data_IF_858887231385
#
_entry.id   IF_858887231385
#
_cell.length_a   1.000
_cell.length_b   1.000
_cell.length_c   1.000
_cell.angle_alpha   90.00
_cell.angle_beta   90.00
_cell.angle_gamma   90.00
#
_symmetry.space_group_name_H-M   'P 1'
#
loop_
_entity.id
_entity.type
_entity.pdbx_description
1 polymer ?
#
# COMPACT_ATOMS: atom_id res chain seq x y z
N UNK A 1 -42.23 -22.99 12.06
CA UNK A 1 -41.66 -23.98 13.17
C UNK A 1 -40.19 -23.74 12.74
N UNK A 2 -39.46 -23.78 14.12
CA UNK A 2 -37.72 -23.84 14.77
C UNK A 2 -36.79 -24.75 13.25
N UNK A 3 -37.49 -25.97 13.32
CA UNK A 3 -37.22 -26.59 12.32
C UNK A 3 -37.04 -26.43 10.61
N UNK A 4 -37.46 -25.54 10.72
CA UNK A 4 -37.98 -25.06 9.44
C UNK A 4 -37.17 -24.29 8.73
N UNK A 5 -36.72 -23.58 10.12
CA UNK A 5 -35.49 -22.12 10.17
C UNK A 5 -34.54 -22.56 9.99
N UNK A 6 -34.68 -23.40 10.67
CA UNK A 6 -32.79 -24.65 10.99
C UNK A 6 -31.92 -25.27 9.74
N UNK A 7 -33.52 -25.37 9.19
CA UNK A 7 -33.33 -26.35 7.74
C UNK A 7 -33.13 -25.64 6.64
N UNK A 8 -33.31 -24.00 6.49
CA UNK A 8 -33.29 -23.20 5.65
C UNK A 8 -31.71 -22.08 5.73
N UNK A 9 -31.23 -21.93 7.40
CA UNK A 9 -30.19 -21.79 7.54
C UNK A 9 -29.21 -22.90 7.24
N UNK A 10 -28.94 -23.48 7.48
CA UNK A 10 -28.19 -25.16 6.48
C UNK A 10 -28.58 -24.99 5.06
N UNK A 11 -29.31 -24.60 4.10
CA UNK A 11 -29.39 -24.92 3.26
C UNK A 11 -28.81 -23.63 2.58
N UNK A 12 -28.65 -22.40 3.11
CA UNK A 12 -28.34 -21.06 2.70
C UNK A 12 -26.63 -21.30 2.76
N UNK A 13 -26.46 -21.48 4.25
CA UNK A 13 -24.99 -21.77 4.98
C UNK A 13 -23.91 -22.89 3.25
N UNK A 14 -25.02 -23.69 2.76
CA UNK A 14 -24.33 -24.86 2.08
C UNK A 14 -24.24 -24.09 0.65
N UNK A 15 -25.04 -23.58 0.12
CA UNK A 15 -25.45 -22.92 -1.23
C UNK A 15 -24.21 -21.57 -1.15
N UNK A 16 -24.18 -20.87 -0.06
CA UNK A 16 -22.75 -19.69 0.17
C UNK A 16 -21.65 -20.43 -0.15
N UNK A 17 -21.63 -21.27 0.54
CA UNK A 17 -20.07 -22.20 0.88
C UNK A 17 -19.79 -22.46 -0.73
N UNK A 18 -20.63 -23.09 -1.48
CA UNK A 18 -20.28 -23.57 -3.11
C UNK A 18 -19.96 -22.14 -4.03
N UNK A 19 -20.63 -21.15 -3.46
CA UNK A 19 -20.55 -20.40 -4.29
C UNK A 19 -19.48 -19.13 -3.92
N UNK A 20 -19.42 -19.50 -2.57
CA UNK A 20 -17.60 -19.01 -2.24
C UNK A 20 -16.40 -19.44 -2.67
N UNK A 21 -16.04 -20.45 -2.62
CA UNK A 21 -15.21 -21.70 -2.85
C UNK A 21 -15.20 -21.42 -4.15
N UNK A 22 -16.09 -21.41 -5.38
CA UNK A 22 -15.72 -21.43 -6.31
C UNK A 22 -15.28 -20.19 -7.44
N UNK A 23 -14.03 -20.04 -7.61
CA UNK A 23 -13.31 -18.98 -8.43
C UNK A 23 -14.41 -18.93 -9.62
N UNK A 24 -15.07 -19.50 -10.57
CA UNK A 24 -16.01 -19.45 -11.60
C UNK A 24 -16.89 -18.68 -11.30
N UNK A 25 -17.55 -19.11 -10.04
CA UNK A 25 -19.19 -18.52 -9.46
C UNK A 25 -19.24 -17.41 -8.67
N UNK A 26 -18.20 -16.96 -8.55
CA UNK A 26 -17.93 -15.47 -7.06
C UNK A 26 -17.20 -14.42 -7.88
N UNK A 27 -16.44 -14.93 -8.50
CA UNK A 27 -15.44 -13.86 -9.23
C UNK A 27 -16.19 -13.44 -10.97
N UNK A 28 -16.20 -12.59 -11.16
CA UNK A 28 -16.86 -12.10 -13.05
C UNK A 28 -15.07 -12.27 -13.71
N UNK A 29 -14.25 -12.40 -12.81
CA UNK A 29 -12.34 -12.53 -13.49
C UNK A 29 -12.42 -13.94 -13.43
N UNK A 30 -13.03 -14.80 -12.92
CA UNK A 30 -12.54 -16.24 -12.36
C UNK A 30 -11.28 -16.55 -12.31
N UNK A 31 -10.09 -15.42 -11.13
CA UNK A 31 -8.74 -15.59 -10.48
C UNK A 31 -9.44 -15.92 -8.85
N UNK A 32 -9.94 -15.54 -8.26
CA UNK A 32 -10.33 -15.60 -6.86
C UNK A 32 -11.76 -16.36 -6.64
N UNK A 33 -11.29 -16.71 -4.62
CA UNK A 33 -12.42 -16.83 -4.72
C UNK A 33 -13.01 -16.21 -3.99
N UNK A 34 -14.19 -16.35 -2.98
CA UNK A 34 -14.14 -15.15 -2.19
C UNK A 34 -13.61 -14.85 -1.17
N UNK A 35 -12.87 -15.44 -0.25
CA UNK A 35 -11.68 -15.67 0.55
C UNK A 35 -10.78 -14.64 0.33
N UNK A 36 -10.16 -15.05 -1.05
CA UNK A 36 -9.41 -13.92 -2.01
C UNK A 36 -9.70 -12.79 -2.02
N UNK A 37 -10.76 -12.34 -2.30
CA UNK A 37 -11.12 -11.23 -2.63
C UNK A 37 -11.91 -10.61 -1.91
N UNK A 38 -12.30 -11.11 -0.55
CA UNK A 38 -12.24 -10.26 0.77
C UNK A 38 -11.05 -9.79 1.79
N UNK A 39 -9.76 -10.77 1.28
CA UNK A 39 -8.30 -10.25 1.25
C UNK A 39 -7.55 -9.00 0.11
N UNK A 40 -7.67 -8.86 -0.75
CA UNK A 40 -7.88 -7.96 -2.01
C UNK A 40 -8.56 -6.72 -1.78
N UNK A 41 -9.88 -6.88 -1.48
CA UNK A 41 -10.68 -5.83 -0.90
C UNK A 41 -10.58 -4.74 0.04
N UNK A 42 -10.08 -6.08 1.10
CA UNK A 42 -9.31 -5.37 2.30
C UNK A 42 -7.47 -4.57 1.93
N UNK A 43 -6.85 -5.20 1.21
CA UNK A 43 -5.60 -4.83 1.05
C UNK A 43 -5.90 -3.24 0.03
N UNK A 44 -6.67 -3.31 -0.90
CA UNK A 44 -6.79 -2.45 -1.86
C UNK A 44 -7.41 -0.90 -0.79
N UNK A 45 -8.50 -0.96 0.33
CA UNK A 45 -9.06 0.10 1.23
C UNK A 45 -7.96 0.14 1.68
N UNK A 46 -6.79 -0.57 2.43
CA UNK A 46 -5.93 0.06 3.16
C UNK A 46 -4.61 0.71 2.59
N UNK A 47 -4.23 0.46 1.23
CA UNK A 47 -3.63 1.38 0.15
C UNK A 47 -3.93 2.02 -0.49
N UNK A 48 -5.37 2.26 -0.99
CA UNK A 48 -5.78 3.01 -1.85
C UNK A 48 -7.23 4.06 -1.16
N UNK A 49 -7.46 4.19 0.07
CA UNK A 49 -8.86 4.59 1.23
C UNK A 49 -9.73 3.73 0.90
N UNK A 50 -10.28 3.41 -0.74
CA UNK A 50 -11.87 2.91 -0.77
C UNK A 50 -11.07 1.40 -1.86
N UNK A 51 -12.32 0.77 -2.22
CA UNK A 51 -12.70 -0.71 -3.14
C UNK A 51 -13.86 -0.64 -3.66
N UNK A 52 -13.88 -0.70 -5.00
CA UNK A 52 -15.36 -0.75 -5.60
C UNK A 52 -15.42 -2.46 -5.79
N UNK A 53 -16.75 -3.01 -5.59
CA UNK A 53 -17.50 -3.89 -6.23
C UNK A 53 -18.03 -3.96 -7.05
N UNK A 54 -18.25 -4.04 -7.98
CA UNK A 54 -19.47 -4.52 -8.99
C UNK A 54 -19.73 -5.84 -9.06
N UNK A 55 -21.50 -5.94 -8.41
CA UNK A 55 -22.26 -6.60 -9.08
C UNK A 55 -22.78 -7.09 -9.90
N UNK A 56 -22.19 -8.35 -10.76
CA UNK A 56 -22.73 -8.75 -12.00
C UNK A 56 -23.86 -9.93 -12.07
N UNK A 57 -24.76 -9.89 -13.00
CA UNK A 57 -25.06 -11.41 -13.50
C UNK A 57 -25.26 -11.93 -14.71
N UNK A 58 -24.99 -13.08 -14.30
CA UNK A 58 -24.32 -14.22 -15.57
C UNK A 58 -25.76 -14.86 -15.90
N UNK A 59 -25.56 -15.51 -16.90
CA UNK A 59 -26.02 -16.94 -16.89
C UNK A 59 -26.05 -17.87 -16.23
N UNK A 60 -26.53 -18.58 -15.30
CA UNK A 60 -26.35 -19.67 -14.94
C UNK A 60 -25.92 -20.86 -15.78
N UNK A 61 -25.52 -21.64 -15.69
CA UNK A 61 -24.98 -22.64 -16.31
C UNK A 61 -25.25 -24.18 -14.98
N UNK A 62 -25.25 -25.50 -15.78
CA UNK A 62 -24.93 -26.58 -15.14
C UNK A 62 -23.44 -26.74 -13.75
N UNK A 63 -22.37 -26.12 -13.87
CA UNK A 63 -21.09 -26.09 -13.41
C UNK A 63 -21.10 -24.67 -12.53
N UNK A 64 -21.85 -23.73 -12.74
CA UNK A 64 -21.81 -22.77 -12.12
C UNK A 64 -23.52 -22.10 -11.76
N UNK A 65 -24.24 -22.65 -11.17
CA UNK A 65 -25.83 -22.73 -11.29
C UNK A 65 -26.04 -20.95 -10.96
N UNK A 66 -24.91 -20.25 -10.38
CA UNK A 66 -25.63 -18.80 -9.49
C UNK A 66 -25.12 -18.40 -10.57
N UNK A 67 -25.91 -17.06 -10.82
CA UNK A 67 -26.02 -15.80 -11.91
C UNK A 67 -25.26 -14.77 -11.20
N UNK A 68 -24.95 -14.53 -9.71
CA UNK A 68 -24.43 -13.55 -9.33
C UNK A 68 -22.74 -13.95 -9.30
N UNK A 69 -21.94 -12.73 -9.85
CA UNK A 69 -20.44 -12.39 -9.39
C UNK A 69 -20.22 -11.27 -8.82
N UNK A 70 -18.86 -10.93 -8.46
CA UNK A 70 -18.59 -9.96 -8.08
C UNK A 70 -17.46 -9.55 -9.06
N UNK A 71 -17.26 -8.05 -9.23
CA UNK A 71 -16.20 -7.79 -10.18
C UNK A 71 -15.60 -6.39 -9.44
N UNK A 72 -14.04 -6.61 -8.31
CA UNK A 72 -13.63 -5.60 -7.78
C UNK A 72 -13.07 -4.94 -8.80
N UNK A 73 -13.01 -3.48 -8.05
CA UNK A 73 -12.25 -2.19 -9.20
C UNK A 73 -11.83 -1.23 -8.48
N UNK A 74 -10.63 -1.17 -8.41
CA UNK A 74 -9.49 -0.31 -8.16
C UNK A 74 -10.01 0.69 -7.91
N UNK A 75 -9.50 1.91 -7.49
CA UNK A 75 -10.00 3.12 -6.50
C UNK A 75 -9.92 4.44 -7.84
N UNK A 76 -8.86 3.91 -8.23
CA UNK A 76 -7.85 4.50 -9.52
C UNK A 76 -9.43 4.57 -11.05
N UNK A 77 -10.07 3.27 -10.97
CA UNK A 77 -10.69 3.30 -12.37
C UNK A 77 -12.19 4.13 -12.12
N UNK A 78 -12.49 4.55 -11.09
CA UNK A 78 -13.68 5.41 -10.11
C UNK A 78 -12.97 6.66 -10.06
N UNK A 79 -13.56 7.23 -11.73
CA UNK A 79 -13.03 8.34 -11.97
C UNK A 79 -13.74 9.37 -12.28
N UNK A 80 -13.88 10.80 -12.22
CA UNK A 80 -14.82 12.08 -13.30
C UNK A 80 -14.99 11.78 -14.81
N UNK A 81 -15.27 11.57 -15.56
CA UNK A 81 -15.47 11.48 -17.09
C UNK A 81 -15.15 12.97 -17.55
N UNK A 82 -14.18 12.46 -18.52
CA UNK A 82 -13.53 14.00 -18.82
C UNK A 82 -14.04 13.96 -20.53
N UNK A 83 -14.62 14.76 -20.43
CA UNK A 83 -15.08 15.27 -22.54
C UNK A 83 -14.08 15.28 -23.30
N UNK A 84 -12.58 16.24 -23.21
CA UNK A 84 -11.39 16.20 -23.80
C UNK A 84 -10.39 14.79 -23.55
N UNK A 85 -9.91 14.09 -24.97
CA UNK A 85 -8.81 13.42 -24.39
C UNK A 85 -7.45 14.45 -24.31
N UNK A 86 -7.72 15.38 -23.36
CA UNK A 86 -6.46 15.52 -22.90
C UNK A 86 -6.30 15.18 -21.42
N UNK A 87 -4.85 14.32 -21.43
CA UNK A 87 -4.56 13.85 -20.62
C UNK A 87 -4.28 15.02 -18.97
N UNK A 88 -5.32 14.99 -18.49
CA UNK A 88 -5.40 15.65 -16.98
C UNK A 88 -6.06 15.44 -16.19
N UNK A 89 -5.72 13.66 -15.50
CA UNK A 89 -6.21 13.10 -14.78
C UNK A 89 -6.17 13.61 -13.17
N UNK A 90 -5.57 14.77 -12.73
CA UNK A 90 -5.22 15.23 -11.71
C UNK A 90 -5.77 16.38 -11.48
N UNK A 91 -6.67 17.02 -12.27
CA UNK A 91 -6.83 18.80 -11.62
C UNK A 91 -8.63 18.08 -11.75
N UNK A 92 -9.46 17.70 -12.00
CA UNK A 92 -11.04 17.34 -12.37
C UNK A 92 -11.58 16.41 -11.36
N UNK A 93 -11.48 16.43 -10.13
CA UNK A 93 -12.41 15.70 -8.94
C UNK A 93 -13.10 15.94 -9.26
N UNK A 94 -13.86 16.90 -9.38
CA UNK A 94 -15.23 17.36 -9.51
C UNK A 94 -15.94 17.68 -10.46
N UNK A 95 -16.96 16.90 -11.43
CA UNK A 95 -17.62 17.04 -12.56
C UNK A 95 -19.12 17.59 -12.22
N UNK A 96 -19.99 17.39 -13.81
CA UNK A 96 -21.37 17.66 -13.67
C UNK A 96 -21.89 16.46 -14.56
N UNK A 97 -22.54 15.67 -14.03
CA UNK A 97 -23.40 14.38 -14.77
C UNK A 97 -24.76 15.21 -16.06
N UNK A 98 -24.87 14.76 -17.03
CA UNK A 98 -26.31 14.76 -17.76
C UNK A 98 -27.28 15.44 -17.27
N UNK A 99 -27.37 14.34 -15.74
CA UNK A 99 -28.58 14.94 -15.09
C UNK A 99 -28.93 16.00 -14.39
N UNK A 100 -27.56 16.97 -14.21
CA UNK A 100 -27.23 17.82 -13.42
C UNK A 100 -26.50 17.76 -11.96
N UNK A 101 -26.46 16.08 -11.80
CA UNK A 101 -25.78 16.25 -10.58
C UNK A 101 -24.47 16.31 -10.60
N UNK A 102 -23.79 16.41 -9.19
CA UNK A 102 -22.73 16.88 -9.19
C UNK A 102 -21.82 15.69 -8.69
N UNK A 103 -20.69 15.12 -9.58
CA UNK A 103 -19.89 14.29 -9.62
C UNK A 103 -18.44 15.01 -8.85
N UNK A 104 -18.22 13.56 -8.32
CA UNK A 104 -16.86 13.60 -7.06
C UNK A 104 -16.01 12.93 -7.04
N UNK A 105 -15.28 12.77 -7.89
CA UNK A 105 -13.89 12.06 -8.03
C UNK A 105 -14.83 10.51 -8.69
N UNK A 106 -15.80 10.51 -9.46
CA UNK A 106 -16.22 9.16 -10.37
C UNK A 106 -17.49 8.81 -9.49
N UNK A 107 -17.84 9.70 -7.78
CA UNK A 107 -19.04 9.41 -7.63
C UNK A 107 -19.99 10.28 -7.96
N UNK A 108 -21.17 9.96 -8.28
CA UNK A 108 -22.22 10.97 -9.11
C UNK A 108 -23.58 11.31 -7.69
N UNK A 109 -23.96 11.92 -7.15
CA UNK A 109 -24.39 12.76 -5.85
C UNK A 109 -25.91 13.55 -6.29
N UNK A 110 -26.49 13.33 -5.92
CA UNK A 110 -28.18 13.92 -6.26
C UNK A 110 -27.98 15.30 -5.17
N UNK A 111 -29.05 15.96 -5.29
CA UNK A 111 -29.36 17.52 -4.55
C UNK A 111 -28.96 17.14 -2.75
N UNK A 112 -29.44 16.13 -2.81
CA UNK A 112 -29.96 15.80 -1.45
C UNK A 112 -28.60 15.51 -0.63
N UNK A 113 -27.29 14.66 -1.33
CA UNK A 113 -26.07 14.54 -0.76
C UNK A 113 -26.29 12.55 -0.91
N UNK A 114 -27.04 12.36 -1.95
CA UNK A 114 -27.39 11.02 -1.59
C UNK A 114 -26.99 10.23 -2.97
N UNK A 115 -25.78 9.50 -2.90
CA UNK A 115 -24.99 8.68 -4.13
C UNK A 115 -26.13 7.92 -5.07
N UNK A 116 -25.93 8.15 -6.07
CA UNK A 116 -26.92 8.15 -7.54
C UNK A 116 -26.04 6.98 -8.29
N UNK A 117 -25.00 6.78 -8.94
CA UNK A 117 -23.78 6.38 -9.48
C UNK A 117 -22.49 6.32 -9.39
N UNK A 118 -21.97 5.55 -9.97
CA UNK A 118 -20.54 5.46 -10.41
C UNK A 118 -20.28 5.59 -11.65
N UNK A 119 -18.90 6.43 -11.72
CA UNK A 119 -18.42 6.12 -13.26
C UNK A 119 -17.15 5.72 -13.04
N UNK A 120 -17.31 4.72 -13.90
CA UNK A 120 -15.67 3.92 -14.17
C UNK A 120 -15.58 3.94 -15.35
N UNK A 121 -13.67 4.35 -15.42
CA UNK A 121 -13.21 3.76 -16.15
C UNK A 121 -12.75 2.45 -17.00
N UNK A 122 -12.71 2.47 -18.45
CA UNK A 122 -12.41 1.14 -19.00
C UNK A 122 -11.12 0.71 -18.61
N UNK A 123 -10.04 1.86 -18.79
CA UNK A 123 -8.55 1.76 -18.90
C UNK A 123 -8.06 2.51 -17.15
N UNK A 124 -7.02 1.95 -16.93
CA UNK A 124 -6.20 2.38 -15.85
C UNK A 124 -5.42 3.99 -16.32
N UNK A 125 -5.58 4.78 -15.32
CA UNK A 125 -4.88 6.00 -15.16
C UNK A 125 -3.20 5.79 -16.14
N UNK A 126 -3.00 6.69 -17.67
CA UNK A 126 -1.70 6.20 -17.19
C UNK A 126 -1.20 5.30 -18.30
N UNK A 127 -2.35 4.04 -18.66
CA UNK A 127 -2.28 3.35 -19.32
C UNK A 127 -1.39 3.41 -20.62
N UNK A 128 -0.18 3.35 -21.12
CA UNK A 128 0.16 3.50 -22.31
C UNK A 128 -0.09 2.37 -23.37
N UNK A 129 -0.89 2.72 -24.18
CA UNK A 129 -1.35 1.75 -25.78
C UNK A 129 -2.61 2.10 -25.32
N UNK A 130 -3.74 2.58 -24.88
CA UNK A 130 -4.69 2.44 -24.75
C UNK A 130 -5.32 3.84 -25.48
N UNK A 131 -6.00 3.50 -26.65
CA UNK A 131 -6.40 4.33 -27.66
C UNK A 131 -7.60 5.29 -27.64
N UNK A 132 -8.20 4.36 -26.97
CA UNK A 132 -9.76 4.68 -26.39
C UNK A 132 -10.54 4.30 -25.03
N UNK A 133 -10.20 5.09 -24.07
CA UNK A 133 -11.10 5.41 -23.05
C UNK A 133 -12.20 5.66 -23.08
N UNK A 134 -13.19 4.51 -22.39
CA UNK A 134 -15.03 4.31 -22.47
C UNK A 134 -15.11 4.43 -21.04
N UNK A 135 -16.57 5.16 -20.37
CA UNK A 135 -16.83 5.14 -19.17
C UNK A 135 -18.18 4.80 -19.43
N UNK A 136 -18.38 4.05 -18.43
CA UNK A 136 -19.42 3.59 -17.54
C UNK A 136 -20.30 3.60 -16.64
N UNK A 137 -21.27 4.27 -16.33
CA UNK A 137 -22.21 4.75 -15.29
C UNK A 137 -23.15 3.60 -14.47
N UNK A 138 -22.45 3.45 -13.30
CA UNK A 138 -23.41 2.47 -12.78
C UNK A 138 -24.16 2.91 -12.00
N UNK A 139 -25.51 2.70 -11.77
CA UNK A 139 -26.30 3.08 -10.88
C UNK A 139 -25.83 1.97 -9.09
N UNK A 140 -26.17 2.88 -8.40
CA UNK A 140 -25.55 2.32 -6.80
C UNK A 140 -26.31 1.61 -6.71
N UNK A 141 -27.56 1.27 -6.97
CA UNK A 141 -28.59 0.83 -6.15
C UNK A 141 -29.74 0.22 -7.80
N UNK A 142 -30.27 -1.06 -7.55
CA UNK A 142 -31.40 -1.07 -9.01
C UNK A 142 -32.64 -1.02 -8.55
N UNK A 143 -33.05 -0.18 -9.32
CA UNK A 143 -34.14 1.10 -9.46
C UNK A 143 -35.56 0.10 -8.86
N UNK A 144 -35.50 -1.56 -9.24
CA UNK A 144 -36.59 -2.39 -8.53
C UNK A 144 -36.24 -3.19 -7.86
N UNK A 145 -35.38 -3.45 -7.53
CA UNK A 145 -34.63 -4.61 -6.37
C UNK A 145 -34.17 -3.83 -4.83
N UNK A 146 -33.98 -2.59 -5.05
CA UNK A 146 -33.18 -1.51 -4.60
C UNK A 146 -31.41 -2.38 -3.58
N UNK A 147 -31.33 -3.59 -4.04
CA UNK A 147 -30.24 -4.26 -3.84
C UNK A 147 -29.31 -3.25 -4.82
N UNK A 148 -27.82 -3.19 -3.90
CA UNK A 148 -26.98 -2.77 -4.61
C UNK A 148 -25.94 -3.40 -5.42
N UNK A 149 -25.99 -2.24 -6.95
CA UNK A 149 -25.33 -2.96 -7.71
C UNK A 149 -23.83 -2.67 -7.56
N UNK A 150 -23.49 -1.63 -7.05
CA UNK A 150 -22.16 -1.63 -6.58
C UNK A 150 -21.76 -1.34 -5.15
N UNK A 151 -20.65 -2.34 -4.42
CA UNK A 151 -20.27 -2.18 -3.48
C UNK A 151 -19.12 -0.96 -3.32
N UNK A 152 -19.33 -0.01 -2.18
CA UNK A 152 -18.69 0.89 -2.11
C UNK A 152 -17.66 0.92 -0.86
N UNK A 153 -16.71 -0.08 -0.61
CA UNK A 153 -16.28 -0.11 0.84
C UNK A 153 -15.29 0.99 1.20
N UNK A 154 -15.36 1.70 1.90
CA UNK A 154 -14.91 2.93 2.00
C UNK A 154 -15.16 2.95 3.51
N UNK A 155 -13.93 4.04 4.43
CA UNK A 155 -14.18 4.29 6.22
C UNK A 155 -14.23 6.08 5.72
N UNK A 156 -15.59 6.53 6.25
CA UNK A 156 -15.59 7.79 6.11
C UNK A 156 -15.19 8.53 7.67
N UNK A 157 -14.41 9.32 7.40
CA UNK A 157 -13.64 10.13 8.64
C UNK A 157 -14.34 12.01 8.72
N UNK A 158 -15.01 12.11 7.93
CA UNK A 158 -15.99 12.75 7.75
C UNK A 158 -17.67 13.11 7.05
N UNK A 159 -18.29 13.99 7.66
CA UNK A 159 -19.50 14.08 7.11
C UNK A 159 -19.35 14.10 5.17
N UNK A 160 -20.34 13.84 4.34
CA UNK A 160 -19.90 14.32 3.17
C UNK A 160 -18.87 14.11 2.11
N UNK A 161 -18.23 12.81 2.80
CA UNK A 161 -16.88 12.22 2.01
C UNK A 161 -17.36 11.19 1.46
N UNK A 162 -17.00 11.44 0.28
CA UNK A 162 -17.25 10.38 -1.18
C UNK A 162 -16.08 9.41 -1.63
N UNK A 163 -15.24 9.64 -0.92
CA UNK A 163 -14.40 8.85 -1.59
C UNK A 163 -12.99 8.77 -0.33
N UNK A 164 -12.87 7.27 -0.12
CA UNK A 164 -11.85 6.53 0.93
C UNK A 164 -10.54 7.64 1.05
N UNK A 165 -9.46 7.46 1.83
CA UNK A 165 -8.48 7.95 2.26
C UNK A 165 -7.63 6.90 2.83
N UNK A 166 -6.70 6.77 2.48
CA UNK A 166 -5.74 5.93 2.42
C UNK A 166 -5.69 5.44 3.91
N UNK A 167 -5.88 4.25 4.44
CA UNK A 167 -5.28 4.18 5.86
C UNK A 167 -3.93 4.07 6.05
N UNK A 168 -2.78 4.30 5.48
CA UNK A 168 -1.97 4.30 5.35
C UNK A 168 -1.15 5.45 5.11
N UNK A 169 -1.89 6.68 4.78
CA UNK A 169 -1.52 7.93 4.88
C UNK A 169 -0.98 8.71 5.79
N UNK A 170 -1.68 8.56 7.17
CA UNK A 170 -0.81 8.98 8.37
C UNK A 170 0.13 8.98 8.65
N UNK A 171 1.04 7.42 8.21
CA UNK A 171 1.99 7.16 8.21
C UNK A 171 2.94 7.30 7.20
N UNK A 172 3.17 7.42 6.09
CA UNK A 172 4.18 8.43 4.62
C UNK A 172 4.98 8.58 5.01
N UNK A 173 4.54 9.47 5.91
CA UNK A 173 6.06 10.30 6.09
C UNK A 173 6.80 10.16 7.32
N UNK A 174 6.18 9.37 8.26
CA UNK A 174 7.07 8.74 9.02
C UNK A 174 7.86 7.63 8.60
N UNK A 175 7.60 6.95 7.46
CA UNK A 175 7.94 5.59 6.58
C UNK A 175 9.23 6.26 5.61
N UNK A 176 8.81 7.19 4.89
CA UNK A 176 10.11 7.67 4.46
C UNK A 176 11.35 8.52 5.05
N UNK A 177 10.99 9.26 6.38
CA UNK A 177 11.87 9.58 7.30
C UNK A 177 12.26 8.24 7.66
N UNK A 178 12.03 7.26 7.87
CA UNK A 178 12.96 5.95 8.18
C UNK A 178 13.95 5.37 6.70
N UNK A 179 13.35 5.45 5.76
CA UNK A 179 13.71 5.57 4.02
C UNK A 179 14.79 5.89 4.36
N UNK A 180 14.82 7.61 4.42
CA UNK A 180 16.25 8.37 4.30
C UNK A 180 17.01 8.39 5.23
N UNK A 181 16.93 7.88 6.31
CA UNK A 181 17.60 7.16 7.60
C UNK A 181 18.71 6.36 7.74
N UNK A 182 17.95 5.21 6.92
CA UNK A 182 18.38 3.85 6.77
C UNK A 182 19.35 4.25 5.40
N UNK A 183 19.22 5.07 4.27
CA UNK A 183 19.82 5.03 3.35
C UNK A 183 21.25 5.59 3.58
N UNK A 184 20.90 7.12 4.44
CA UNK A 184 21.87 7.30 4.85
C UNK A 184 23.04 6.58 5.44
N UNK A 185 22.30 5.73 6.58
CA UNK A 185 23.32 4.93 7.56
C UNK A 185 24.00 4.00 6.75
N UNK A 186 23.48 3.34 5.47
CA UNK A 186 23.93 2.04 4.59
C UNK A 186 25.16 3.26 4.09
N UNK A 187 24.85 4.39 3.72
CA UNK A 187 25.80 4.77 2.76
C UNK A 187 27.14 5.66 3.35
N UNK A 188 26.88 5.92 5.26
CA UNK A 188 27.68 6.09 5.88
C UNK A 188 29.00 4.92 6.22
N UNK A 189 28.32 3.65 6.29
CA UNK A 189 28.85 2.71 6.58
C UNK A 189 29.63 1.75 5.61
N UNK A 190 29.12 2.01 4.03
CA UNK A 190 29.69 1.89 2.90
C UNK A 190 31.20 2.71 3.02
N UNK A 191 31.23 3.77 3.24
CA UNK A 191 32.22 4.77 3.56
C UNK A 191 32.93 4.94 4.15
N UNK A 192 32.39 4.52 5.34
CA UNK A 192 34.43 4.20 6.23
C UNK A 192 34.47 2.43 6.37
N UNK A 193 33.81 1.97 5.48
CA UNK A 193 34.04 0.72 4.75
C UNK A 193 35.72 1.19 3.69
N UNK A 194 35.60 2.34 3.40
CA UNK A 194 37.04 2.39 2.60
C UNK A 194 38.00 3.21 3.41
N UNK A 195 38.71 1.72 3.93
CA UNK A 195 39.62 2.25 4.98
C UNK A 195 40.78 2.87 4.18
N UNK A 196 41.44 4.35 4.17
CA UNK A 196 42.38 4.61 3.03
C UNK A 196 43.52 4.88 4.05
N UNK A 197 44.69 4.67 4.48
CA UNK A 197 45.52 5.32 5.23
C UNK A 197 46.60 6.19 4.82
N UNK A 198 47.02 7.04 5.52
CA UNK A 198 47.49 8.28 4.72
C UNK A 198 49.17 8.34 5.04
N UNK A 199 50.13 8.11 4.62
CA UNK A 199 51.61 8.17 5.59
C UNK A 199 52.44 9.65 5.29
N UNK A 200 52.34 10.36 6.71
CA UNK A 200 52.59 11.70 6.83
C UNK A 200 54.04 11.25 7.25
N UNK A 201 55.03 12.33 6.31
CA UNK A 201 56.29 12.38 6.57
C UNK A 201 57.12 13.38 6.67
N UNK A 202 57.40 13.66 8.24
CA UNK A 202 58.20 15.40 8.65
C UNK A 202 59.52 15.41 7.64
N UNK A 203 60.08 14.19 7.12
CA UNK A 203 61.36 14.35 6.52
C UNK A 203 61.37 15.36 5.35
N UNK A 204 62.54 16.20 5.47
CA UNK A 204 62.23 16.86 4.12
C UNK A 204 63.35 16.25 3.00
N UNK A 205 62.88 16.38 1.78
CA UNK A 205 62.85 15.79 0.60
C UNK A 205 64.20 15.04 0.65
N UNK A 206 65.01 14.49 1.08
CA UNK A 206 66.49 13.33 1.13
C UNK A 206 66.70 12.36 2.17
N UNK A 207 65.22 12.25 2.70
CA UNK A 207 65.37 11.17 4.18
C UNK A 207 64.12 10.29 4.09
N UNK A 208 63.87 9.93 2.68
CA UNK A 208 63.02 9.07 2.57
C UNK A 208 63.15 7.60 2.89
N UNK A 209 63.01 6.63 3.80
CA UNK A 209 63.61 5.64 4.14
C UNK A 209 63.50 4.16 3.30
N UNK A 210 62.30 4.92 2.01
CA UNK A 210 62.13 3.90 0.77
C UNK A 210 63.22 4.16 -0.58
N UNK A 211 64.08 4.87 -0.21
CA UNK A 211 65.40 5.32 -1.15
C UNK A 211 66.01 4.60 -1.42
N UNK A 212 66.35 3.68 -0.39
CA UNK A 212 67.59 2.85 -0.44
C UNK A 212 67.03 1.59 -1.48
N UNK A 213 65.57 1.46 -1.71
CA UNK A 213 65.43 0.35 -2.81
C UNK A 213 65.69 0.27 -4.19
N UNK A 214 66.57 0.43 -4.20
CA UNK A 214 67.01 0.40 -6.28
C UNK A 214 66.50 1.62 -6.96
N UNK A 215 67.73 2.64 -7.51
CA UNK A 215 67.31 3.69 -8.14
C UNK A 215 66.96 3.27 -9.85
N UNK A 216 65.91 2.29 -10.16
CA UNK A 216 65.60 2.08 -11.19
C UNK A 216 64.01 1.83 -11.72
N UNK A 217 63.24 2.22 -10.53
CA UNK A 217 61.82 2.46 -10.82
C UNK A 217 61.46 3.83 -11.60
N UNK A 218 60.98 3.93 -13.24
CA UNK A 218 60.53 4.97 -13.75
C UNK A 218 59.73 5.85 -12.74
N UNK A 219 60.03 7.14 -12.68
CA UNK A 219 59.79 8.53 -11.86
C UNK A 219 58.23 8.62 -12.53
N UNK A 220 57.39 7.91 -12.03
CA UNK A 220 55.74 8.17 -12.25
C UNK A 220 55.22 9.29 -11.78
N UNK A 221 55.75 10.72 -12.53
CA UNK A 221 54.79 11.61 -11.85
C UNK A 221 53.62 11.64 -12.21
N UNK A 222 53.09 11.83 -10.76
CA UNK A 222 52.22 11.99 -10.02
C UNK A 222 51.16 13.01 -10.18
N UNK A 223 50.15 13.04 -10.17
CA UNK A 223 49.45 14.67 -10.30
C UNK A 223 49.78 14.65 -8.42
N UNK A 224 50.20 15.33 -8.21
CA UNK A 224 50.42 16.03 -6.56
C UNK A 224 48.81 16.09 -6.05
N UNK A 225 47.85 16.34 -6.83
CA UNK A 225 46.21 16.30 -6.68
C UNK A 225 45.46 15.27 -6.87
N UNK A 226 45.87 13.73 -7.35
CA UNK A 226 44.82 13.01 -7.46
C UNK A 226 45.32 11.65 -6.55
N UNK A 227 44.42 11.85 -5.05
CA UNK A 227 44.17 10.70 -3.94
C UNK A 227 43.33 10.34 -4.63
N UNK A 228 43.72 9.01 -4.49
CA UNK A 228 42.63 7.88 -4.90
C UNK A 228 41.93 7.54 -3.72
N UNK A 229 40.76 7.39 -3.05
CA UNK A 229 40.14 6.62 -2.27
C UNK A 229 39.93 4.99 -2.40
N UNK A 230 40.35 4.29 -1.66
CA UNK A 230 39.77 3.17 -2.20
C UNK A 230 40.14 2.12 -0.89
N UNK A 231 39.35 1.24 -0.86
CA UNK A 231 39.41 -0.45 0.52
C UNK A 231 40.52 -0.69 0.00
N UNK A 232 41.39 -0.18 1.56
CA UNK A 232 42.82 -0.68 1.51
C UNK A 232 44.10 -0.30 0.79
N UNK A 233 43.39 1.22 0.15
CA UNK A 233 44.42 2.01 -0.49
C UNK A 233 45.37 2.80 0.47
N UNK A 234 46.80 2.62 -0.16
CA UNK A 234 47.62 3.51 0.59
C UNK A 234 48.30 4.65 0.19
N UNK A 235 48.15 5.87 0.48
CA UNK A 235 48.05 7.11 -0.25
C UNK A 235 49.63 7.71 0.58
N UNK A 236 50.58 8.15 0.09
CA UNK A 236 52.02 8.87 0.90
C UNK A 236 51.64 10.32 0.75
N UNK A 237 51.62 11.29 1.15
CA UNK A 237 51.39 12.78 1.51
C UNK A 237 53.05 12.96 1.47
N UNK A 238 52.52 14.74 0.72
CA UNK A 238 53.99 15.37 0.61
C UNK A 238 54.21 15.67 1.86
N UNK A 239 55.66 15.91 2.23
CA UNK A 239 55.93 17.04 3.95
C UNK A 239 55.40 18.31 3.74
N UNK A 240 54.99 18.63 4.88
CA UNK A 240 53.96 19.70 4.97
C UNK A 240 52.04 19.39 5.15
N UNK A 241 51.84 18.49 4.42
CA UNK A 241 50.32 18.49 4.29
C UNK A 241 49.57 17.53 5.59
N UNK A 242 48.70 17.96 5.99
CA UNK A 242 48.05 16.84 7.23
C UNK A 242 46.55 16.48 6.95
N UNK A 243 46.17 15.23 6.74
CA UNK A 243 44.47 14.74 6.38
C UNK A 243 44.14 14.83 7.99
N UNK A 244 43.43 15.96 8.13
CA UNK A 244 42.32 15.81 8.39
C UNK A 244 40.77 15.07 8.58
N UNK A 245 40.71 14.02 9.04
CA UNK A 245 39.47 13.17 8.91
C UNK A 245 38.31 13.84 9.59
N UNK A 246 36.98 14.10 8.87
CA UNK A 246 36.37 14.19 9.34
C UNK A 246 35.76 13.40 10.13
N UNK A 247 35.97 12.77 10.91
CA UNK A 247 35.78 11.56 11.96
C UNK A 247 34.04 11.77 11.90
N UNK A 248 33.15 10.97 11.42
CA UNK A 248 32.05 11.04 11.30
C UNK A 248 31.67 10.61 12.57
N UNK A 249 31.61 10.83 14.22
CA UNK A 249 31.39 9.96 15.28
C UNK A 249 29.86 9.92 15.18
N UNK A 250 29.89 9.31 14.41
CA UNK A 250 28.22 8.82 14.13
C UNK A 250 28.48 7.32 15.10
N UNK A 251 27.76 7.58 16.16
CA UNK A 251 27.45 6.48 16.89
C UNK A 251 26.37 5.38 16.24
N UNK A 252 26.94 4.15 15.54
CA UNK A 252 25.90 3.41 15.37
C UNK A 252 25.04 2.75 16.44
N UNK A 253 25.37 2.75 17.70
CA UNK A 253 24.85 2.92 18.63
C UNK A 253 23.07 3.60 18.53
N UNK A 254 23.06 4.73 17.62
CA UNK A 254 21.65 5.38 17.81
C UNK A 254 20.81 4.63 16.96
N UNK A 255 21.20 3.89 15.85
CA UNK A 255 20.55 3.58 14.50
C UNK A 255 19.04 2.71 15.21
N UNK A 256 19.19 1.13 15.84
CA UNK A 256 18.45 0.78 16.80
C UNK A 256 17.44 1.58 17.84
N UNK A 257 17.73 2.79 18.40
CA UNK A 257 16.82 3.14 18.80
C UNK A 257 15.85 4.18 17.95
N UNK A 258 16.62 4.54 17.04
CA UNK A 258 15.86 5.41 16.47
C UNK A 258 15.02 4.97 15.36
N UNK A 259 15.13 4.06 14.90
CA UNK A 259 14.20 2.75 14.04
C UNK A 259 13.17 2.18 15.01
N UNK A 260 13.64 2.02 16.35
CA UNK A 260 12.13 1.53 17.18
C UNK A 260 11.49 2.93 17.37
N UNK A 261 11.50 3.75 17.73
CA UNK A 261 10.83 5.23 18.24
C UNK A 261 9.99 5.32 16.91
N UNK A 262 10.88 5.50 15.70
CA UNK A 262 10.06 5.64 14.33
C UNK A 262 8.59 4.20 13.85
N UNK A 263 9.24 3.42 14.54
CA UNK A 263 8.49 2.28 14.37
C UNK A 263 7.22 1.85 15.34
N UNK A 264 7.36 2.62 16.51
CA UNK A 264 6.62 3.02 17.80
C UNK A 264 5.45 3.80 17.50
N UNK A 265 5.69 4.98 16.62
CA UNK A 265 5.17 6.04 16.09
C UNK A 265 4.23 5.43 14.97
N UNK A 266 4.58 4.40 14.00
CA UNK A 266 4.29 3.79 13.03
C UNK A 266 3.15 3.34 13.76
N UNK A 267 3.14 2.33 14.69
CA UNK A 267 2.28 1.06 15.17
C UNK A 267 1.54 2.27 16.37
N UNK A 268 1.50 3.42 16.60
CA UNK A 268 0.35 3.88 17.56
C UNK A 268 -0.65 4.39 16.40
N UNK A 269 0.02 5.10 15.24
CA UNK A 269 -0.59 5.82 14.28
C UNK A 269 -1.91 4.37 13.47
N UNK A 270 -1.10 3.43 13.52
CA UNK A 270 -1.95 2.57 12.95
C UNK A 270 -2.78 1.37 14.05
N UNK A 271 -2.54 1.75 15.15
CA UNK A 271 -3.12 1.02 16.81
C UNK A 271 -2.55 -0.54 16.21
N UNK A 272 -1.45 -0.41 15.99
CA UNK A 272 -0.86 -1.87 15.83
C UNK A 272 0.67 -1.25 17.24
N UNK A 273 0.45 -2.47 18.58
CA UNK A 273 1.66 -2.27 18.75
C UNK A 273 2.91 -2.79 18.41
N UNK A 274 4.34 -2.36 18.78
CA UNK A 274 5.57 -2.17 18.06
C UNK A 274 6.36 -3.69 18.23
N UNK A 275 6.06 -4.35 19.70
CA UNK A 275 6.01 -5.48 19.44
C UNK A 275 5.86 -6.59 18.74
N UNK A 276 4.57 -6.18 17.98
CA UNK A 276 3.65 -7.14 16.96
C UNK A 276 4.36 -6.61 15.52
N UNK A 277 4.54 -5.35 15.30
CA UNK A 277 4.84 -4.84 14.01
C UNK A 277 6.23 -4.92 13.85
N UNK A 278 6.84 -4.99 14.74
CA UNK A 278 8.75 -5.73 14.77
C UNK A 278 8.87 -6.88 14.66
N UNK A 279 7.66 -7.62 15.50
CA UNK A 279 7.83 -9.07 15.82
C UNK A 279 8.71 -9.60 17.12
N UNK A 280 9.25 -8.48 17.73
CA UNK A 280 10.21 -8.47 18.86
C UNK A 280 9.59 -8.33 20.28
N UNK A 281 9.48 -9.34 20.95
CA UNK A 281 8.58 -9.48 21.99
C UNK A 281 9.42 -9.23 23.57
N UNK A 282 10.20 -8.16 23.62
CA UNK A 282 11.08 -7.69 24.92
C UNK A 282 10.43 -7.70 26.24
N UNK A 283 8.75 -7.46 26.76
CA UNK A 283 8.65 -7.21 27.39
C UNK A 283 8.03 -8.34 28.43
N UNK A 284 7.83 -8.74 29.15
CA UNK A 284 7.08 -10.02 30.12
C UNK A 284 6.06 -10.68 29.09
N UNK A 285 6.00 -11.74 29.75
CA UNK A 285 4.33 -12.46 28.62
C UNK A 285 3.01 -11.72 28.96
N UNK A 286 2.59 -11.31 30.63
CA UNK A 286 1.90 -10.61 30.96
C UNK A 286 1.72 -9.23 30.32
N UNK A 287 2.49 -8.29 30.10
CA UNK A 287 2.62 -7.10 29.19
C UNK A 287 2.44 -7.40 27.19
N UNK A 288 3.00 -8.30 26.79
CA UNK A 288 2.97 -8.45 25.47
C UNK A 288 1.58 -9.09 25.33
N UNK A 289 0.95 -10.09 26.44
CA UNK A 289 -0.26 -10.26 26.04
C UNK A 289 -1.77 -9.12 26.18
N UNK A 290 -1.28 -8.39 27.16
CA UNK A 290 -2.09 -7.03 27.35
C UNK A 290 -2.26 -6.43 26.00
N UNK A 291 -1.11 -6.11 25.62
CA UNK A 291 -0.68 -5.16 24.28
C UNK A 291 -1.52 -6.14 23.07
N UNK A 292 -1.20 -7.33 23.13
CA UNK A 292 -2.33 -8.19 21.97
C UNK A 292 -3.43 -8.02 22.16
N UNK A 293 -4.22 -8.14 23.08
CA UNK A 293 -5.68 -7.58 23.86
C UNK A 293 -5.74 -6.77 23.32
N UNK A 294 -4.98 -5.48 23.25
CA UNK A 294 -5.81 -4.36 23.05
C UNK A 294 -5.91 -4.24 21.45
N UNK A 295 -4.64 -4.55 20.97
CA UNK A 295 -4.65 -4.74 19.18
C UNK A 295 -6.22 -5.88 18.62
N UNK A 296 -6.40 -7.05 19.68
CA UNK A 296 -7.27 -7.36 19.14
C UNK A 296 -8.86 -6.34 18.92
N UNK A 297 -9.11 -5.71 20.07
CA UNK A 297 -10.07 -4.85 19.68
C UNK A 297 -10.29 -4.03 18.81
N UNK A 298 -9.41 -3.23 18.34
CA UNK A 298 -8.92 -2.66 16.72
C UNK A 298 -9.38 -3.72 15.73
N UNK A 299 -8.44 -4.75 15.80
CA UNK A 299 -9.01 -5.52 14.39
C UNK A 299 -10.19 -6.30 14.23
N UNK A 300 -11.18 -6.50 15.44
CA UNK A 300 -12.23 -6.93 15.55
C UNK A 300 -13.59 -5.79 15.41
N UNK A 301 -13.02 -4.72 15.27
CA UNK A 301 -14.05 -3.53 14.99
C UNK A 301 -13.99 -3.25 13.47
N UNK A 302 -13.08 -3.10 13.04
CA UNK A 302 -12.24 -2.94 11.66
C UNK A 302 -12.80 -4.35 11.01
N UNK A 303 -12.64 -5.44 11.44
CA UNK A 303 -13.49 -6.51 10.80
C UNK A 303 -14.94 -6.42 10.80
N UNK A 304 -15.38 -6.06 11.82
CA UNK A 304 -16.70 -6.26 11.29
C UNK A 304 -16.92 -5.15 10.98
N UNK A 305 -16.58 -3.49 10.57
CA UNK A 305 -16.78 -2.94 9.84
C UNK A 305 -16.74 -3.57 8.56
N UNK A 306 -15.85 -4.36 8.03
CA UNK A 306 -15.61 -4.49 6.60
C UNK A 306 -16.61 -5.92 6.39
N UNK A 307 -16.80 -6.68 7.67
CA UNK A 307 -18.35 -7.67 7.01
C UNK A 307 -19.20 -7.06 7.06
N UNK A 308 -19.88 -6.07 7.78
CA UNK A 308 -20.89 -5.54 7.25
C UNK A 308 -21.16 -4.53 6.16
N UNK A 309 -20.10 -3.98 5.52
CA UNK A 309 -20.05 -2.92 3.91
C UNK A 309 -19.63 -3.72 3.26
N UNK A 310 -19.12 -5.06 3.15
CA UNK A 310 -18.58 -5.87 1.97
C UNK A 310 -19.36 -7.62 2.32
N UNK A 311 -19.41 -8.15 3.11
CA UNK A 311 -19.57 -9.59 3.27
C UNK A 311 -21.37 -9.80 3.08
N UNK A 312 -21.89 -9.11 4.08
CA UNK A 312 -23.14 -8.85 4.53
C UNK A 312 -24.04 -8.44 2.93
N UNK A 313 -23.95 -7.26 2.67
CA UNK A 313 -24.54 -7.07 1.34
C UNK A 313 -24.22 -8.68 0.29
N UNK A 314 -23.64 -8.69 0.07
CA UNK A 314 -22.99 -9.71 -0.64
C UNK A 314 -23.86 -11.08 -0.50
N UNK A 315 -23.24 -11.18 0.59
CA UNK A 315 -24.26 -13.22 1.15
C UNK A 315 -25.72 -12.61 1.09
N UNK A 316 -26.48 -11.19 1.21
CA UNK A 316 -28.06 -10.93 0.88
C UNK A 316 -28.13 -10.45 -0.23
N UNK A 317 -27.29 -10.30 -1.28
CA UNK A 317 -27.59 -10.77 -2.49
C UNK A 317 -27.61 -11.68 -3.47
N UNK A 318 -27.06 -12.46 -2.76
CA UNK A 318 -26.96 -14.01 -3.23
C UNK A 318 -28.39 -14.45 -2.87
N UNK A 319 -28.65 -14.84 -1.77
CA UNK A 319 -29.75 -15.11 -0.62
C UNK A 319 -30.89 -14.83 -1.94
N UNK A 320 -31.09 -13.53 -1.92
CA UNK A 320 -31.95 -12.91 -2.96
C UNK A 320 -32.10 -13.40 -3.89
N UNK A 321 -31.34 -13.45 -4.78
CA UNK A 321 -30.93 -14.14 -6.31
C UNK A 321 -31.61 -15.56 -5.96
N UNK A 322 -31.15 -16.38 -5.10
CA UNK A 322 -31.65 -17.91 -4.84
C UNK A 322 -33.01 -18.35 -4.66
N UNK A 323 -33.57 -17.08 -3.85
CA UNK A 323 -34.84 -17.43 -3.50
C UNK A 323 -35.58 -17.95 -4.63
N UNK A 324 -37.04 -18.42 -5.28
CA UNK A 324 -37.38 -18.44 -5.88
C UNK A 324 -38.53 -17.45 -5.55
N UNK A 325 -39.14 -16.76 -6.41
CA UNK A 325 -40.05 -15.87 -6.31
C UNK A 325 -41.57 -16.44 -6.35
#
# INVERSE_FOLDING_TARGET
TQEAADAWQAQAEREFALWSENKRACDATGVNNFAAMQQLALSSWLVSGDVFAVVKQYEPTPLTPYSLRLHLIEADRVATPTTSGIITPMLLTTGKAANGNTIYDGVEVNGDGQIEAYHIRSTYPFELGSTTTTWARVQAYGERTGLPNILHVMESERPDQYRGVSYLAQVIEPLLQLRRYTESELTAAVVESFFTAFIKTEAGAGDNPFNEVGSSLPEVSRDPNEYEMGPGQINIMEPGEDVTFADPKRPASGFNTFLRAICEQVGAALEIPADLLLKSFNSSYSASRAALMEAWKAFRMRRKWFVDDFCTPVYLSLIHISEPT
#
